data_IF_040935629288
#
_entry.id   IF_040935629288
#
_cell.length_a   1.000
_cell.length_b   1.000
_cell.length_c   1.000
_cell.angle_alpha   90.00
_cell.angle_beta   90.00
_cell.angle_gamma   90.00
#
_symmetry.space_group_name_H-M   'P 1'
#
loop_
_entity.id
_entity.type
_entity.pdbx_description
1 polymer ?
#
# COMPACT_ATOMS: atom_id res chain seq x y z
N UNK A 1 7.84 10.03 46.62
CA UNK A 1 8.81 10.91 45.92
C UNK A 1 9.01 11.99 45.89
N UNK A 2 10.38 12.54 46.08
CA UNK A 2 10.60 14.22 45.95
C UNK A 2 10.05 14.58 44.80
N UNK A 3 9.38 15.64 44.65
CA UNK A 3 8.75 16.29 43.31
C UNK A 3 9.61 17.09 42.36
N UNK A 4 10.03 16.37 41.71
CA UNK A 4 11.18 16.45 40.50
C UNK A 4 11.06 17.88 39.67
N UNK A 5 9.62 18.42 39.51
CA UNK A 5 9.29 19.45 39.48
C UNK A 5 10.14 20.64 40.15
N UNK A 6 10.17 20.62 41.53
CA UNK A 6 10.80 21.38 42.57
C UNK A 6 12.40 21.46 42.60
N UNK A 7 12.48 20.28 42.97
CA UNK A 7 14.09 19.76 42.34
C UNK A 7 14.39 20.87 40.86
N UNK A 8 13.88 20.85 39.56
CA UNK A 8 14.05 21.34 38.72
C UNK A 8 14.12 23.15 38.75
N UNK A 9 12.58 23.54 39.85
CA UNK A 9 13.01 24.93 40.15
C UNK A 9 13.85 25.39 41.11
N UNK A 10 14.40 24.48 41.92
CA UNK A 10 15.49 24.88 42.86
C UNK A 10 16.97 25.03 42.11
N UNK A 11 17.19 23.98 41.13
CA UNK A 11 18.19 23.94 40.14
C UNK A 11 18.05 25.24 39.39
N UNK A 12 17.08 25.84 38.76
CA UNK A 12 17.08 27.06 37.92
C UNK A 12 16.78 28.26 39.11
N UNK A 13 16.94 28.23 40.39
CA UNK A 13 17.24 29.35 41.08
C UNK A 13 18.73 29.10 41.45
N UNK A 14 19.31 28.40 41.70
CA UNK A 14 20.85 27.92 42.25
C UNK A 14 21.92 28.42 41.29
N UNK A 15 21.07 28.24 39.55
CA UNK A 15 22.08 28.72 38.24
C UNK A 15 21.88 30.18 37.95
N UNK A 16 20.59 30.77 38.38
CA UNK A 16 20.48 32.36 38.50
C UNK A 16 20.98 32.90 39.49
N UNK A 17 21.20 32.33 40.70
CA UNK A 17 22.05 32.75 42.11
C UNK A 17 23.57 33.21 41.34
N UNK A 18 24.15 32.17 40.72
CA UNK A 18 25.64 31.83 40.50
C UNK A 18 25.84 32.62 39.40
N UNK A 19 25.15 33.03 38.39
CA UNK A 19 25.22 33.90 37.20
C UNK A 19 24.90 35.28 37.46
N UNK A 20 23.99 35.83 38.75
CA UNK A 20 24.04 36.93 39.52
C UNK A 20 25.43 37.67 39.99
N UNK A 21 26.14 36.24 40.53
CA UNK A 21 27.76 36.56 41.19
C UNK A 21 28.41 37.15 40.14
N UNK A 22 28.65 35.90 38.73
CA UNK A 22 29.03 36.12 37.89
C UNK A 22 29.22 37.28 37.25
N UNK A 23 27.72 38.07 36.79
CA UNK A 23 27.39 39.43 36.25
C UNK A 23 27.76 40.38 37.02
N UNK A 24 27.77 40.63 38.46
CA UNK A 24 28.31 41.48 39.26
C UNK A 24 29.64 41.63 38.98
N UNK A 25 30.29 40.80 38.87
CA UNK A 25 32.45 40.94 38.61
C UNK A 25 32.02 41.31 37.17
N UNK A 26 31.49 40.84 36.27
CA UNK A 26 31.64 41.45 34.99
C UNK A 26 31.27 42.95 34.52
N UNK A 27 30.17 42.84 35.33
CA UNK A 27 29.66 44.46 35.03
C UNK A 27 30.84 45.39 36.18
N UNK A 28 31.35 44.84 36.75
CA UNK A 28 32.44 46.06 37.96
C UNK A 28 33.92 45.92 36.85
N UNK A 29 34.08 45.22 35.94
CA UNK A 29 35.47 44.98 35.41
C UNK A 29 36.32 44.18 35.66
N UNK A 30 35.89 43.53 36.93
CA UNK A 30 37.29 42.85 37.46
C UNK A 30 36.85 41.40 37.62
N UNK A 31 38.12 40.70 38.32
CA UNK A 31 38.17 38.93 38.46
C UNK A 31 37.01 39.18 40.03
N UNK A 32 36.52 38.38 40.47
CA UNK A 32 35.80 37.81 41.01
C UNK A 32 36.70 37.95 42.65
N UNK A 33 35.70 38.15 43.56
CA UNK A 33 36.75 38.56 44.83
C UNK A 33 36.74 36.54 45.34
N UNK A 34 37.86 36.91 46.31
CA UNK A 34 37.89 35.27 46.95
C UNK A 34 36.52 34.73 47.69
N UNK A 35 35.99 35.40 48.02
CA UNK A 35 34.75 35.50 48.61
C UNK A 35 33.77 35.11 47.94
N UNK A 36 33.71 35.68 46.82
CA UNK A 36 32.70 36.06 45.72
C UNK A 36 32.98 34.06 45.31
N UNK A 37 33.87 33.92 44.44
CA UNK A 37 34.43 32.60 44.47
C UNK A 37 33.93 31.20 45.29
N UNK A 38 34.40 31.35 46.35
CA UNK A 38 33.92 30.34 47.40
C UNK A 38 32.66 30.64 47.47
N UNK A 39 31.65 31.46 47.03
CA UNK A 39 30.48 31.46 46.95
C UNK A 39 29.88 30.78 46.16
N UNK A 40 29.78 31.04 45.00
CA UNK A 40 30.07 30.41 43.64
C UNK A 40 30.33 29.23 43.36
N UNK A 41 31.53 28.52 44.09
CA UNK A 41 31.31 27.10 44.31
C UNK A 41 30.68 26.44 44.72
N UNK A 42 30.63 27.15 46.14
CA UNK A 42 29.11 26.29 46.86
C UNK A 42 27.80 26.58 46.39
N UNK A 43 27.57 27.66 45.31
CA UNK A 43 26.02 27.50 44.63
C UNK A 43 26.33 26.12 43.72
N UNK A 44 27.23 26.01 43.37
CA UNK A 44 27.66 24.97 41.72
C UNK A 44 27.71 23.75 42.46
N UNK A 45 28.45 23.39 43.76
CA UNK A 45 28.06 22.21 44.49
C UNK A 45 26.94 21.93 44.57
N UNK A 46 26.02 23.02 45.44
CA UNK A 46 24.43 22.70 45.56
C UNK A 46 23.70 22.10 43.90
N UNK A 47 24.15 22.72 43.10
CA UNK A 47 23.72 22.36 41.88
C UNK A 47 23.99 21.11 41.43
N UNK A 48 25.17 20.67 41.41
CA UNK A 48 25.53 19.61 41.23
C UNK A 48 24.85 18.29 42.19
N UNK A 49 24.74 18.65 43.51
CA UNK A 49 23.81 17.38 44.29
C UNK A 49 22.68 17.49 44.17
N UNK A 50 22.37 18.64 43.42
CA UNK A 50 20.60 18.88 43.08
C UNK A 50 20.38 17.63 41.72
N UNK A 51 21.60 18.22 40.48
CA UNK A 51 21.31 17.17 39.11
C UNK A 51 21.74 16.00 39.40
N UNK A 52 22.84 15.54 40.46
CA UNK A 52 23.02 14.17 40.61
C UNK A 52 21.44 13.39 41.53
N UNK A 53 20.53 14.04 42.27
CA UNK A 53 19.50 13.96 42.92
C UNK A 53 18.10 13.72 41.89
N UNK A 54 17.94 14.53 40.55
CA UNK A 54 17.07 14.64 39.40
C UNK A 54 17.86 13.53 38.85
N UNK A 55 19.10 13.04 38.31
CA UNK A 55 18.92 11.50 37.40
C UNK A 55 18.79 10.43 38.36
N UNK A 56 19.06 10.69 39.66
CA UNK A 56 18.71 9.34 40.02
C UNK A 56 17.27 9.22 40.53
N UNK A 57 16.30 10.21 40.60
CA UNK A 57 14.97 9.94 40.55
C UNK A 57 14.70 9.71 39.23
N UNK A 58 14.84 10.29 38.25
CA UNK A 58 14.63 9.83 36.71
C UNK A 58 15.09 8.30 36.45
N UNK A 59 16.10 8.29 36.91
CA UNK A 59 16.19 6.47 36.60
C UNK A 59 15.80 5.62 37.31
N UNK A 60 15.10 5.99 38.73
CA UNK A 60 14.09 5.05 39.14
C UNK A 60 12.48 5.36 38.40
N UNK A 61 12.47 6.58 37.81
CA UNK A 61 11.31 6.56 37.13
C UNK A 61 10.89 5.89 36.06
N UNK A 62 12.44 5.79 34.96
CA UNK A 62 12.16 4.85 33.92
C UNK A 62 12.75 3.53 34.47
N UNK A 63 12.79 2.95 35.32
CA UNK A 63 13.30 1.84 35.92
C UNK A 63 11.70 1.52 36.04
N UNK A 64 10.96 2.28 37.40
CA UNK A 64 9.89 2.13 37.10
C UNK A 64 8.83 1.94 36.07
N UNK A 65 8.81 2.98 35.11
CA UNK A 65 8.38 2.13 33.69
C UNK A 65 8.68 0.92 33.15
N UNK A 66 10.38 0.69 33.36
CA UNK A 66 10.11 -0.34 32.68
C UNK A 66 9.52 -1.63 33.54
N UNK A 67 9.28 -1.66 34.94
CA UNK A 67 8.93 -2.64 35.84
C UNK A 67 7.18 -2.22 35.57
N UNK A 68 6.96 -1.12 34.99
CA UNK A 68 5.41 -1.02 34.56
C UNK A 68 5.35 -1.86 33.22
N UNK A 69 6.36 -2.44 32.73
CA UNK A 69 6.48 -2.84 30.94
C UNK A 69 6.68 -4.18 31.34
N UNK A 70 6.54 -4.74 32.66
CA UNK A 70 6.97 -6.41 32.57
C UNK A 70 5.05 -6.77 32.81
N UNK A 71 4.45 -6.44 32.10
CA UNK A 71 3.05 -6.95 31.49
C UNK A 71 2.77 -6.76 30.55
N UNK A 72 3.67 -5.91 29.86
CA UNK A 72 2.85 -5.34 28.60
C UNK A 72 3.61 -5.63 27.71
N UNK A 73 3.33 -6.98 27.31
CA UNK A 73 4.08 -7.62 26.18
C UNK A 73 3.21 -7.15 25.08
N UNK A 74 3.58 -6.43 23.86
CA UNK A 74 2.68 -5.93 22.63
C UNK A 74 2.03 -6.64 21.34
N UNK A 75 1.28 -7.93 22.12
CA UNK A 75 0.55 -8.59 21.76
C UNK A 75 -0.27 -9.53 22.63
N UNK A 76 -0.97 -9.10 22.32
CA UNK A 76 -2.89 -9.33 23.46
C UNK A 76 -3.67 -9.12 23.68
N UNK A 77 -3.11 -7.92 24.73
CA UNK A 77 -4.72 -7.74 26.05
C UNK A 77 -5.32 -6.60 25.38
N UNK A 78 -4.52 -5.58 24.29
CA UNK A 78 -5.18 -4.50 23.89
C UNK A 78 -5.78 -4.51 22.51
N UNK A 79 -5.87 -5.81 22.15
CA UNK A 79 -5.98 -6.54 20.88
C UNK A 79 -7.57 -6.92 20.82
N UNK A 80 -7.21 -8.26 21.83
CA UNK A 80 -8.43 -8.78 22.55
C UNK A 80 -9.72 -8.12 23.25
N UNK A 81 -9.39 -7.14 23.65
CA UNK A 81 -10.19 -5.72 24.50
C UNK A 81 -11.02 -4.96 23.08
N UNK A 82 -10.22 -4.50 22.17
CA UNK A 82 -10.84 -4.10 20.96
C UNK A 82 -11.43 -5.04 20.02
N UNK A 83 -11.21 -6.07 19.91
CA UNK A 83 -11.60 -7.47 18.92
C UNK A 83 -13.04 -7.71 19.60
N UNK A 84 -12.83 -8.12 21.29
CA UNK A 84 -14.12 -8.23 21.48
C UNK A 84 -15.41 -7.44 21.70
N UNK A 85 -14.64 -5.85 21.58
CA UNK A 85 -15.77 -4.63 21.40
C UNK A 85 -16.52 -4.68 19.79
N UNK A 86 -15.24 -4.82 19.42
CA UNK A 86 -15.78 -5.21 17.64
C UNK A 86 -16.85 -6.36 17.44
N UNK A 87 -16.29 -7.52 18.30
CA UNK A 87 -17.49 -8.50 17.95
C UNK A 87 -18.74 -7.81 18.55
N UNK A 88 -18.69 -7.77 20.11
CA UNK A 88 -19.80 -6.83 20.84
C UNK A 88 -20.61 -5.79 19.71
N UNK A 89 -20.17 -5.32 18.99
CA UNK A 89 -20.46 -4.19 17.91
C UNK A 89 -20.81 -5.14 16.95
N UNK A 90 -20.18 -5.64 16.15
CA UNK A 90 -21.13 -6.51 14.95
C UNK A 90 -22.16 -7.60 15.55
N UNK A 91 -22.26 -8.07 16.33
CA UNK A 91 -23.51 -8.82 16.88
C UNK A 91 -24.55 -7.98 17.51
N UNK A 92 -24.42 -6.96 18.80
CA UNK A 92 -25.52 -6.12 19.58
C UNK A 92 -25.36 -4.55 18.47
N UNK A 93 -24.41 -4.11 18.09
CA UNK A 93 -24.32 -2.69 17.83
C UNK A 93 -24.18 -2.11 19.09
N UNK A 94 -24.05 -0.40 18.80
CA UNK A 94 -23.46 0.47 19.66
C UNK A 94 -23.85 0.38 21.01
N UNK A 95 -25.77 -0.44 21.11
CA UNK A 95 -26.49 -0.40 22.28
C UNK A 95 -26.00 -1.50 23.30
N UNK A 96 -24.93 -2.62 22.49
CA UNK A 96 -24.62 -3.61 23.59
C UNK A 96 -23.27 -3.46 23.87
N UNK A 97 -22.67 -2.60 23.36
CA UNK A 97 -21.09 -1.56 23.75
C UNK A 97 -21.16 -1.19 25.35
N UNK A 98 -20.10 -1.41 26.31
CA UNK A 98 -19.62 -0.94 27.56
C UNK A 98 -19.48 0.81 27.13
N UNK A 99 -19.18 1.58 28.46
CA UNK A 99 -18.26 3.02 28.37
C UNK A 99 -17.40 2.59 27.59
N UNK A 100 -16.82 1.66 28.04
CA UNK A 100 -15.07 1.12 28.06
C UNK A 100 -14.34 1.04 26.78
N UNK A 101 -15.79 -0.20 26.29
CA UNK A 101 -15.46 -0.75 24.73
C UNK A 101 -15.75 0.07 23.71
N UNK A 102 -16.88 0.78 24.32
CA UNK A 102 -17.32 1.74 23.23
C UNK A 102 -16.23 3.67 23.40
N UNK A 103 -15.22 3.46 23.98
CA UNK A 103 -13.64 3.96 24.08
C UNK A 103 -12.86 3.33 23.40
N UNK A 104 -12.62 2.45 23.60
CA UNK A 104 -11.63 1.75 22.85
C UNK A 104 -11.92 1.51 21.15
N UNK A 105 -13.41 1.84 20.69
CA UNK A 105 -13.37 1.28 19.36
C UNK A 105 -13.48 3.33 18.96
N UNK A 106 -13.70 4.31 19.79
CA UNK A 106 -14.26 5.63 19.35
C UNK A 106 -12.51 6.26 19.27
N UNK A 107 -11.25 5.61 19.76
CA UNK A 107 -10.40 5.97 19.24
C UNK A 107 -9.64 6.67 18.36
N UNK A 108 -10.49 8.12 17.97
CA UNK A 108 -10.06 8.50 16.78
C UNK A 108 -11.13 10.07 16.22
N UNK A 109 -12.15 9.28 16.42
CA UNK A 109 -13.29 10.55 15.86
C UNK A 109 -14.68 10.55 16.02
N UNK A 110 -15.36 11.85 15.96
CA UNK A 110 -16.49 12.45 16.61
C UNK A 110 -17.74 11.55 16.76
N UNK A 111 -18.51 11.02 17.81
CA UNK A 111 -19.14 10.24 18.46
C UNK A 111 -20.46 10.32 17.70
N UNK A 112 -20.95 10.99 16.74
CA UNK A 112 -22.65 11.56 16.52
C UNK A 112 -22.27 10.42 15.03
N UNK A 113 -21.59 10.22 14.10
CA UNK A 113 -21.60 9.67 12.84
C UNK A 113 -22.47 8.33 13.06
N UNK A 114 -21.99 7.44 13.92
CA UNK A 114 -22.22 6.38 13.87
C UNK A 114 -21.24 5.31 13.12
N UNK A 115 -20.08 6.20 12.99
CA UNK A 115 -19.06 4.86 12.41
C UNK A 115 -18.45 4.20 13.59
N UNK A 116 -17.92 3.34 13.37
CA UNK A 116 -16.86 2.88 14.47
C UNK A 116 -15.73 2.69 14.12
N UNK A 117 -14.60 3.11 14.08
CA UNK A 117 -13.03 2.65 13.23
C UNK A 117 -12.99 0.96 13.84
N UNK A 118 -12.81 0.60 12.85
CA UNK A 118 -12.62 -0.95 13.35
C UNK A 118 -11.21 -1.04 13.94
N UNK A 119 -10.90 -2.05 15.19
CA UNK A 119 -9.97 -2.23 15.29
C UNK A 119 -8.90 -2.17 14.27
N UNK A 120 -7.50 -1.31 14.32
CA UNK A 120 -5.87 -1.40 13.66
C UNK A 120 -5.84 -2.82 12.90
N UNK A 121 -6.06 -3.83 13.95
CA UNK A 121 -5.62 -5.15 13.56
C UNK A 121 -6.77 -5.93 12.50
N UNK A 122 -8.00 -5.63 12.86
CA UNK A 122 -9.55 -5.94 12.06
C UNK A 122 -8.68 -5.63 10.69
N UNK A 123 -8.54 -4.06 10.37
CA UNK A 123 -8.30 -3.64 9.06
C UNK A 123 -6.87 -3.91 8.40
N UNK A 124 -5.75 -4.40 9.07
CA UNK A 124 -4.64 -4.82 9.02
C UNK A 124 -4.42 -6.30 8.28
N UNK A 125 -5.57 -7.19 8.92
CA UNK A 125 -5.86 -8.49 8.86
C UNK A 125 -6.78 -8.49 7.16
N UNK A 126 -7.56 -7.61 7.28
CA UNK A 126 -8.75 -7.55 5.80
C UNK A 126 -7.67 -7.45 4.76
N UNK A 127 -6.68 -5.80 4.73
CA UNK A 127 -5.75 -5.21 4.01
C UNK A 127 -5.00 -6.22 3.18
N UNK A 128 -4.55 -7.27 4.67
CA UNK A 128 -3.37 -8.43 3.89
C UNK A 128 -4.39 -9.55 3.08
N UNK A 129 -5.59 -9.82 3.47
CA UNK A 129 -6.20 -10.73 2.40
C UNK A 129 -6.68 -10.27 1.55
N UNK A 130 -6.46 -8.81 1.59
CA UNK A 130 -6.95 -8.35 -0.36
C UNK A 130 -5.34 -8.53 -0.73
N UNK A 131 -4.70 -7.94 -0.58
CA UNK A 131 -2.82 -8.08 -1.05
C UNK A 131 -2.70 -9.15 -0.92
N UNK A 132 -3.37 -10.27 -1.17
CA UNK A 132 -2.99 -11.99 -0.80
C UNK A 132 -3.49 -12.34 -2.36
N UNK A 133 -4.86 -11.42 -2.48
CA UNK A 133 -5.58 -12.04 -3.72
C UNK A 133 -5.23 -11.25 -4.77
N UNK A 134 -4.80 -9.80 -4.62
CA UNK A 134 -5.06 -9.37 -5.97
C UNK A 134 -3.73 -8.88 -6.17
N UNK A 135 -3.49 -10.31 -7.01
CA UNK A 135 -1.38 -10.64 -7.37
C UNK A 135 -0.93 -9.15 -8.55
N UNK A 136 -1.58 -8.31 -8.70
CA UNK A 136 -0.77 -7.52 -9.14
C UNK A 136 -0.07 -6.35 -8.04
N UNK A 137 -1.02 -6.41 -6.88
CA UNK A 137 -0.49 -5.41 -6.05
C UNK A 137 0.67 -5.36 -5.46
N UNK A 138 0.88 -7.23 -4.88
CA UNK A 138 2.11 -7.39 -4.65
C UNK A 138 3.31 -7.25 -5.51
N UNK A 139 2.68 -6.97 -6.89
CA UNK A 139 4.12 -6.44 -8.19
C UNK A 139 4.13 -4.87 -8.40
N UNK A 140 2.77 -4.05 -8.00
CA UNK A 140 2.52 -2.74 -8.35
C UNK A 140 3.65 -2.17 -7.06
N UNK A 141 3.80 -0.99 -7.57
CA UNK A 141 4.13 0.36 -6.13
C UNK A 141 2.61 0.66 -5.64
N UNK A 142 3.05 0.65 -4.24
CA UNK A 142 1.73 1.52 -4.01
C UNK A 142 2.02 2.74 -3.08
N UNK A 143 1.38 4.04 -3.39
CA UNK A 143 1.35 4.71 -2.21
C UNK A 143 0.42 4.91 -1.64
N UNK A 144 0.62 5.26 -0.37
CA UNK A 144 -0.29 5.66 0.81
C UNK A 144 -0.36 7.40 0.80
N UNK A 145 -1.66 8.20 0.06
CA UNK A 145 -1.66 9.67 0.67
C UNK A 145 -2.46 9.67 1.59
N UNK A 146 -1.82 10.41 2.58
CA UNK A 146 -2.73 10.68 4.43
C UNK A 146 -3.20 12.33 4.12
N UNK A 147 -2.87 12.96 3.44
CA UNK A 147 -2.68 14.57 3.46
C UNK A 147 -3.17 15.27 2.12
N UNK A 148 -2.36 14.67 0.74
CA UNK A 148 -2.59 14.83 -0.77
C UNK A 148 -4.29 14.61 -1.52
N UNK A 149 -4.95 15.54 -1.56
CA UNK A 149 -6.02 14.94 -2.57
C UNK A 149 -5.96 14.24 -3.74
N UNK A 150 -4.65 13.78 -4.18
CA UNK A 150 -4.39 13.63 -5.64
C UNK A 150 -2.64 13.49 -5.50
N UNK A 151 -2.11 12.43 -6.15
CA UNK A 151 -0.57 11.78 -6.46
C UNK A 151 -0.66 12.37 -8.10
N UNK A 152 0.46 13.79 -8.00
CA UNK A 152 1.26 13.83 -9.90
C UNK A 152 2.00 13.24 -9.71
N UNK A 153 2.14 12.17 -11.12
CA UNK A 153 2.87 11.48 -11.56
C UNK A 153 4.05 12.41 -12.71
N UNK A 154 5.63 12.13 -12.45
CA UNK A 154 5.84 12.82 -13.85
C UNK A 154 5.86 11.42 -14.63
N UNK A 155 5.72 12.11 -15.88
CA UNK A 155 5.67 10.83 -16.83
C UNK A 155 6.66 11.04 -17.91
N UNK A 156 7.74 9.98 -18.24
CA UNK A 156 8.67 10.65 -19.03
C UNK A 156 8.46 10.74 -20.60
N UNK A 157 7.25 11.41 -21.27
CA UNK A 157 6.80 11.88 -22.22
C UNK A 157 7.15 13.35 -22.67
N UNK A 158 7.79 13.63 -21.33
CA UNK A 158 8.85 14.88 -21.53
C UNK A 158 9.85 14.81 -20.18
N UNK A 159 10.57 13.59 -20.70
CA UNK A 159 11.64 13.86 -19.54
C UNK A 159 12.85 15.06 -20.25
N UNK A 160 13.84 14.83 -19.39
CA UNK A 160 15.28 15.65 -19.55
C UNK A 160 15.73 15.15 -20.80
N UNK A 161 16.19 15.65 -21.88
CA UNK A 161 17.05 15.52 -23.14
C UNK A 161 18.31 14.82 -22.48
N UNK A 162 18.18 13.41 -23.23
CA UNK A 162 19.89 12.74 -23.19
C UNK A 162 21.10 13.74 -22.79
N UNK A 163 21.65 13.11 -21.71
CA UNK A 163 23.16 14.13 -21.19
C UNK A 163 24.13 14.44 -22.70
N UNK A 164 24.52 15.32 -23.13
CA UNK A 164 25.08 15.45 -24.11
C UNK A 164 26.77 14.90 -23.34
N UNK A 165 27.52 14.64 -24.44
CA UNK A 165 29.06 14.53 -24.48
C UNK A 165 29.62 15.86 -24.70
N UNK A 166 30.06 16.93 -23.54
CA UNK A 166 31.11 18.14 -23.51
C UNK A 166 31.98 18.10 -24.01
N UNK A 167 32.78 18.99 -24.55
CA UNK A 167 34.30 19.52 -23.83
C UNK A 167 34.68 20.27 -22.23
N UNK A 168 35.53 20.57 -22.24
CA UNK A 168 36.01 20.58 -20.67
C UNK A 168 36.05 22.03 -20.42
N UNK A 169 35.19 22.85 -21.55
CA UNK A 169 35.04 24.01 -20.94
C UNK A 169 33.05 24.43 -21.13
N UNK A 170 32.67 23.34 -21.43
CA UNK A 170 31.51 23.64 -21.89
C UNK A 170 30.38 22.95 -20.81
N UNK A 171 29.59 23.37 -20.45
CA UNK A 171 28.66 23.04 -19.72
C UNK A 171 27.34 22.29 -20.89
N UNK A 172 26.61 21.05 -20.94
CA UNK A 172 25.45 21.19 -21.54
C UNK A 172 24.59 22.07 -22.05
N UNK A 173 23.68 21.70 -22.65
CA UNK A 173 22.72 22.40 -23.10
C UNK A 173 21.66 22.52 -21.92
N UNK A 174 21.40 23.57 -21.07
CA UNK A 174 19.97 23.95 -19.96
C UNK A 174 18.48 23.13 -20.69
N UNK A 175 18.41 22.15 -19.90
CA UNK A 175 17.03 21.21 -20.47
C UNK A 175 16.01 22.09 -19.21
N UNK A 176 14.60 22.37 -19.68
CA UNK A 176 13.65 22.85 -18.89
C UNK A 176 12.37 21.99 -19.43
N UNK A 177 12.61 21.17 -19.83
CA UNK A 177 11.73 20.21 -20.02
C UNK A 177 10.83 19.11 -19.33
N UNK A 178 11.22 19.23 -17.87
CA UNK A 178 10.56 17.96 -17.09
C UNK A 178 9.37 18.76 -17.02
N UNK A 179 8.03 18.19 -17.01
CA UNK A 179 6.88 18.24 -17.21
C UNK A 179 6.02 17.20 -16.36
N UNK A 180 5.38 17.47 -15.37
CA UNK A 180 4.31 16.14 -14.99
C UNK A 180 3.33 15.64 -15.86
N UNK A 181 3.19 14.24 -15.45
CA UNK A 181 2.17 13.33 -17.00
C UNK A 181 0.84 14.30 -16.61
N UNK A 182 0.07 14.23 -17.79
CA UNK A 182 -1.33 14.47 -17.86
C UNK A 182 -2.29 14.26 -17.24
N UNK A 183 -1.79 13.08 -16.76
CA UNK A 183 -2.78 12.60 -15.62
C UNK A 183 -2.55 12.13 -14.41
N UNK A 184 -3.13 13.00 -13.61
CA UNK A 184 -3.50 13.12 -12.24
C UNK A 184 -4.13 11.81 -10.91
N UNK A 185 -3.32 11.01 -10.50
CA UNK A 185 -3.64 10.11 -9.86
C UNK A 185 -4.72 10.45 -8.47
N UNK A 186 -5.48 10.17 -8.61
CA UNK A 186 -6.92 10.81 -7.45
C UNK A 186 -8.10 9.95 -6.71
N UNK A 187 -7.38 9.20 -5.87
CA UNK A 187 -8.02 8.20 -5.64
C UNK A 187 -9.42 8.00 -5.18
N UNK A 188 -10.46 7.50 -6.06
CA UNK A 188 -11.93 7.25 -6.06
C UNK A 188 -12.51 6.45 -4.87
N UNK A 189 -13.88 6.73 -4.52
CA UNK A 189 -14.62 5.96 -3.70
C UNK A 189 -15.15 4.63 -4.00
N UNK A 190 -14.53 3.34 -3.66
CA UNK A 190 -14.84 2.07 -3.96
C UNK A 190 -15.78 1.94 -2.61
N UNK A 191 -17.36 1.58 -2.43
CA UNK A 191 -17.68 1.27 -1.69
C UNK A 191 -18.79 0.04 -1.80
N UNK A 192 -18.77 -1.02 -0.60
CA UNK A 192 -19.62 -2.00 -1.08
C UNK A 192 -20.56 -2.38 0.06
N UNK A 193 -21.86 -3.08 -0.07
CA UNK A 193 -22.75 -3.24 1.19
C UNK A 193 -22.87 -4.57 1.05
N UNK A 194 -22.44 -5.52 2.27
CA UNK A 194 -22.54 -6.67 2.29
C UNK A 194 -23.68 -6.82 3.72
N UNK A 195 -24.90 -7.97 3.22
CA UNK A 195 -26.33 -8.19 4.11
C UNK A 195 -26.12 -9.35 4.83
N UNK A 196 -25.92 -9.90 6.41
CA UNK A 196 -25.81 -10.89 6.92
C UNK A 196 -27.38 -10.80 7.68
N UNK A 197 -27.47 -12.11 8.06
CA UNK A 197 -29.01 -12.47 8.65
C UNK A 197 -28.52 -12.44 9.92
N UNK A 198 -29.21 -11.95 10.99
CA UNK A 198 -29.17 -12.03 12.17
C UNK A 198 -29.36 -12.77 13.15
N UNK A 199 -29.79 -14.41 12.21
CA UNK A 199 -30.14 -15.53 12.83
C UNK A 199 -28.45 -16.23 12.81
N UNK A 200 -27.95 -16.39 11.20
CA UNK A 200 -26.93 -16.25 11.05
C UNK A 200 -25.81 -15.82 12.10
N UNK A 201 -25.59 -14.76 12.30
CA UNK A 201 -24.65 -14.12 13.11
C UNK A 201 -24.77 -14.65 14.62
N UNK A 202 -25.74 -15.14 15.07
CA UNK A 202 -26.24 -15.95 16.28
C UNK A 202 -26.00 -17.34 16.47
N UNK A 203 -26.05 -17.81 15.40
CA UNK A 203 -25.80 -19.26 15.57
C UNK A 203 -24.55 -19.61 14.54
N UNK A 204 -23.77 -18.79 14.47
CA UNK A 204 -22.27 -19.37 13.46
C UNK A 204 -21.65 -19.87 14.80
N UNK A 205 -21.06 -21.16 14.74
CA UNK A 205 -20.47 -21.51 15.55
C UNK A 205 -18.67 -21.00 15.07
N UNK A 206 -18.22 -20.24 14.07
CA UNK A 206 -17.71 -19.70 13.18
C UNK A 206 -17.89 -18.12 13.72
N UNK A 207 -16.68 -17.04 14.27
CA UNK A 207 -16.68 -16.08 14.25
C UNK A 207 -17.42 -15.23 13.47
N UNK A 208 -18.65 -14.40 14.22
CA UNK A 208 -19.69 -13.61 13.04
C UNK A 208 -18.36 -12.50 12.12
N UNK A 209 -17.61 -12.04 12.70
CA UNK A 209 -16.41 -10.98 12.22
C UNK A 209 -15.87 -11.17 11.25
N UNK A 210 -15.48 -12.71 11.17
CA UNK A 210 -14.45 -13.42 10.29
C UNK A 210 -14.94 -13.56 9.40
N UNK A 211 -16.40 -14.12 9.58
CA UNK A 211 -17.15 -13.96 8.12
C UNK A 211 -17.93 -12.61 7.34
N UNK A 212 -17.42 -11.85 7.94
CA UNK A 212 -18.16 -10.51 7.62
C UNK A 212 -16.45 -9.74 6.42
N UNK A 213 -15.23 -10.11 7.03
CA UNK A 213 -13.97 -9.60 7.04
C UNK A 213 -13.61 -10.44 5.29
N UNK A 214 -13.66 -11.69 5.70
CA UNK A 214 -13.38 -12.80 4.37
C UNK A 214 -14.52 -12.34 3.16
N UNK A 215 -15.73 -11.82 3.35
CA UNK A 215 -16.72 -11.76 2.68
C UNK A 215 -16.17 -10.09 1.84
N UNK A 216 -15.93 -9.40 2.60
CA UNK A 216 -15.32 -8.26 2.24
C UNK A 216 -14.30 -8.16 1.93
N UNK A 217 -13.21 -8.85 2.03
CA UNK A 217 -11.61 -9.02 1.31
C UNK A 217 -11.67 -9.37 0.25
N UNK A 218 -12.90 -10.50 -0.10
CA UNK A 218 -13.20 -11.27 -1.52
C UNK A 218 -13.66 -10.09 -2.56
N UNK A 219 -14.36 -9.08 -2.16
CA UNK A 219 -15.04 -8.15 -3.03
C UNK A 219 -14.63 -7.20 -3.19
N UNK A 220 -13.48 -6.63 -1.95
CA UNK A 220 -12.71 -5.34 -2.16
C UNK A 220 -11.32 -5.65 -3.43
N UNK A 221 -11.17 -6.93 -3.19
CA UNK A 221 -9.80 -7.55 -3.63
C UNK A 221 -10.44 -7.62 -5.51
N UNK A 222 -11.64 -8.81 -5.49
CA UNK A 222 -12.14 -8.80 -7.20
C UNK A 222 -12.16 -7.46 -7.37
N UNK A 223 -12.67 -6.33 -7.06
CA UNK A 223 -12.91 -5.10 -7.70
C UNK A 223 -11.60 -4.64 -8.14
N UNK A 224 -10.88 -4.63 -7.22
CA UNK A 224 -9.60 -3.98 -7.07
C UNK A 224 -8.89 -4.58 -8.21
N UNK A 225 -8.41 -5.76 -8.36
CA UNK A 225 -7.45 -6.47 -9.60
C UNK A 225 -8.21 -6.47 -10.33
N UNK A 226 -10.04 -6.19 -10.71
CA UNK A 226 -10.94 -6.37 -12.15
C UNK A 226 -10.45 -4.67 -12.80
N UNK A 227 -10.52 -3.86 -11.44
CA UNK A 227 -10.28 -2.24 -12.14
C UNK A 227 -8.90 -1.75 -12.73
N UNK A 228 -8.28 -2.56 -11.84
CA UNK A 228 -6.23 -2.60 -12.71
C UNK A 228 -6.28 -3.36 -13.70
N UNK A 229 -6.74 -4.19 -14.18
CA UNK A 229 -6.49 -5.12 -15.73
C UNK A 229 -7.45 -4.75 -16.32
N UNK A 230 -8.70 -3.94 -16.48
CA UNK A 230 -9.98 -3.63 -17.98
C UNK A 230 -10.21 -2.31 -17.12
N UNK A 231 -9.77 -1.67 -16.18
CA UNK A 231 -10.54 -0.36 -16.00
C UNK A 231 -10.39 0.93 -16.78
N UNK A 232 -11.23 1.47 -17.33
CA UNK A 232 -11.40 2.89 -17.91
C UNK A 232 -10.64 3.95 -17.67
N UNK A 233 -10.07 4.31 -16.80
CA UNK A 233 -9.77 5.57 -16.28
C UNK A 233 -10.38 6.29 -15.56
N UNK A 234 -12.43 6.24 -15.60
CA UNK A 234 -12.96 7.18 -15.52
C UNK A 234 -13.55 7.13 -14.09
N UNK A 235 -13.17 8.19 -13.07
CA UNK A 235 -13.86 7.58 -11.97
C UNK A 235 -13.30 6.28 -11.26
N UNK A 236 -12.55 5.86 -11.61
CA UNK A 236 -11.68 4.32 -10.91
C UNK A 236 -10.14 4.34 -12.24
N UNK A 237 -9.32 3.18 -11.41
CA UNK A 237 -8.45 2.32 -11.48
C UNK A 237 -8.41 2.73 -13.42
N UNK A 238 -6.95 3.53 -14.12
CA UNK A 238 -6.96 2.57 -15.52
C UNK A 238 -6.15 1.62 -15.46
N UNK A 239 -7.05 0.42 -16.64
CA UNK A 239 -6.28 -0.55 -16.39
C UNK A 239 -5.32 -1.13 -17.44
N UNK A 240 -4.47 -2.01 -17.11
CA UNK A 240 -3.54 -2.28 -18.10
C UNK A 240 -4.19 -2.89 -19.24
N UNK A 241 -5.19 -3.52 -19.66
CA UNK A 241 -5.80 -3.88 -20.66
C UNK A 241 -6.43 -2.77 -21.59
N UNK A 242 -6.47 -1.39 -21.09
CA UNK A 242 -7.55 -0.66 -21.19
C UNK A 242 -5.95 0.40 -22.62
N UNK A 243 -6.99 0.67 -23.78
CA UNK A 243 -5.45 1.59 -24.40
C UNK A 243 -6.05 3.13 -24.14
N UNK A 244 -4.91 3.71 -23.83
CA UNK A 244 -5.15 5.18 -23.26
C UNK A 244 -4.15 5.41 -23.65
N UNK A 245 -4.00 7.08 -24.10
CA UNK A 245 -2.59 8.29 -24.18
C UNK A 245 -1.55 8.01 -22.69
N UNK A 246 -3.24 8.20 -21.87
CA UNK A 246 -2.70 8.74 -20.61
C UNK A 246 -1.87 7.46 -19.77
N UNK A 247 -1.96 6.56 -20.51
CA UNK A 247 -1.32 4.99 -19.86
C UNK A 247 -0.39 4.26 -21.11
N UNK A 248 -0.85 3.05 -21.32
CA UNK A 248 0.02 2.47 -22.99
C UNK A 248 -1.07 2.61 -23.68
N UNK A 249 -0.44 3.50 -24.75
CA UNK A 249 -0.47 3.68 -26.02
C UNK A 249 -0.77 2.27 -26.82
N UNK A 250 -1.30 2.58 -27.49
CA UNK A 250 -1.92 0.98 -28.70
C UNK A 250 -0.12 1.22 -29.76
N UNK A 251 0.40 2.13 -29.76
CA UNK A 251 1.51 1.76 -30.45
C UNK A 251 2.65 0.88 -29.45
N UNK A 252 2.26 0.83 -28.73
CA UNK A 252 2.97 -0.76 -27.80
C UNK A 252 2.16 -2.22 -28.18
N UNK A 253 1.07 -2.23 -28.61
CA UNK A 253 0.52 -3.34 -29.05
C UNK A 253 1.08 -4.50 -30.04
N UNK A 254 1.45 -5.53 -29.84
CA UNK A 254 1.92 -6.48 -30.37
C UNK A 254 1.10 -7.47 -30.93
N UNK A 255 0.81 -7.61 -32.70
CA UNK A 255 -0.19 -8.67 -32.40
C UNK A 255 0.27 -9.79 -32.62
N UNK A 256 -0.65 -10.57 -32.22
CA UNK A 256 -0.46 -12.41 -32.33
C UNK A 256 -1.13 -13.10 -33.10
N UNK A 257 -0.56 -14.57 -33.54
CA UNK A 257 -1.13 -14.99 -34.05
C UNK A 257 -1.82 -15.87 -33.55
N UNK A 258 -3.42 -15.57 -33.38
CA UNK A 258 -4.43 -16.55 -32.64
C UNK A 258 -5.54 -16.95 -33.49
N UNK A 259 -6.35 -18.34 -33.34
CA UNK A 259 -7.83 -18.46 -33.89
C UNK A 259 -8.48 -18.20 -32.91
N UNK A 260 -10.04 -18.14 -33.51
CA UNK A 260 -11.41 -17.98 -32.39
C UNK A 260 -11.14 -18.96 -30.88
N UNK A 261 -10.16 -20.02 -30.63
CA UNK A 261 -10.05 -20.76 -30.02
C UNK A 261 -8.84 -20.70 -28.81
N UNK A 262 -8.19 -20.37 -29.12
CA UNK A 262 -6.27 -20.23 -29.27
C UNK A 262 -5.21 -19.77 -29.61
N UNK A 263 -4.08 -19.08 -29.27
CA UNK A 263 -2.97 -19.50 -29.64
C UNK A 263 -2.37 -20.31 -30.75
N UNK A 264 -2.25 -20.13 -32.31
CA UNK A 264 -1.67 -21.42 -33.23
C UNK A 264 -0.69 -21.02 -33.85
N UNK A 265 0.21 -22.00 -34.54
CA UNK A 265 1.83 -21.98 -35.56
C UNK A 265 1.14 -22.51 -36.12
N UNK A 266 0.73 -22.10 -37.60
CA UNK A 266 -0.06 -22.16 -38.96
C UNK A 266 0.62 -21.18 -40.26
N UNK A 267 0.82 -22.01 -41.15
CA UNK A 267 1.37 -21.46 -42.32
C UNK A 267 1.01 -19.66 -42.39
N UNK A 268 -0.41 -19.50 -41.82
CA UNK A 268 -0.51 -17.83 -41.70
C UNK A 268 0.05 -17.07 -41.45
N UNK A 269 0.21 -17.92 -39.66
CA UNK A 269 0.75 -17.02 -38.81
C UNK A 269 1.47 -17.90 -37.26
N UNK A 270 2.46 -17.38 -36.80
CA UNK A 270 2.92 -18.26 -35.62
C UNK A 270 3.16 -17.53 -33.90
N UNK A 271 1.88 -17.84 -33.58
CA UNK A 271 2.14 -17.37 -32.17
C UNK A 271 3.90 -17.36 -31.37
N UNK A 272 4.53 -18.43 -31.42
CA UNK A 272 5.49 -18.55 -30.89
C UNK A 272 6.62 -18.15 -31.00
N UNK A 273 6.43 -17.32 -32.26
CA UNK A 273 7.45 -16.23 -33.09
C UNK A 273 6.83 -14.75 -32.39
N UNK A 274 5.18 -14.57 -32.64
CA UNK A 274 5.00 -13.50 -31.91
C UNK A 274 5.36 -13.01 -30.75
N UNK A 275 4.91 -13.72 -29.79
CA UNK A 275 5.86 -13.86 -28.42
C UNK A 275 6.96 -13.98 -28.20
N UNK A 276 7.92 -13.93 -29.22
CA UNK A 276 9.31 -14.21 -29.15
C UNK A 276 9.31 -12.16 -29.44
N UNK A 277 8.63 -11.93 -30.44
CA UNK A 277 8.79 -10.36 -31.05
C UNK A 277 8.30 -9.72 -29.70
N UNK A 278 7.21 -10.05 -28.98
CA UNK A 278 6.20 -9.00 -27.69
C UNK A 278 7.83 -9.31 -26.76
N UNK A 279 8.53 -10.31 -26.29
CA UNK A 279 9.54 -10.03 -25.13
C UNK A 279 10.36 -9.17 -25.80
N UNK A 280 11.24 -9.36 -27.20
CA UNK A 280 12.28 -8.09 -27.80
C UNK A 280 11.79 -6.80 -27.40
N UNK A 281 9.83 -6.22 -27.87
CA UNK A 281 9.55 -5.38 -28.36
C UNK A 281 10.06 -4.74 -26.42
N UNK A 282 9.95 -5.47 -25.46
CA UNK A 282 10.37 -4.59 -23.81
C UNK A 282 11.54 -4.36 -24.36
N UNK A 283 12.03 -3.12 -23.56
CA UNK A 283 13.54 -2.68 -23.99
C UNK A 283 14.28 -3.50 -22.70
N UNK A 284 15.86 -3.70 -23.42
CA UNK A 284 16.53 -4.69 -22.27
C UNK A 284 16.26 -3.73 -20.53
N UNK A 285 15.99 -3.02 -20.66
CA UNK A 285 16.24 -2.16 -18.86
C UNK A 285 14.80 -2.81 -17.65
N UNK A 286 13.86 -3.54 -18.64
CA UNK A 286 12.63 -3.97 -18.02
C UNK A 286 12.75 -5.13 -17.61
N UNK A 287 14.05 -5.92 -18.43
CA UNK A 287 14.05 -7.48 -18.67
C UNK A 287 13.81 -8.17 -17.33
N UNK A 288 14.53 -7.50 -16.40
CA UNK A 288 15.17 -8.43 -15.29
C UNK A 288 14.09 -8.24 -14.21
N UNK A 289 12.81 -7.58 -14.40
CA UNK A 289 12.14 -7.93 -12.91
C UNK A 289 10.36 -7.70 -14.25
N UNK A 290 10.49 -7.91 -15.36
CA UNK A 290 9.44 -8.40 -16.52
C UNK A 290 8.86 -9.90 -16.56
N UNK A 291 7.60 -9.76 -16.66
CA UNK A 291 6.30 -11.18 -15.99
C UNK A 291 5.62 -10.78 -17.15
N UNK A 292 5.27 -12.00 -17.51
CA UNK A 292 4.00 -12.14 -18.14
C UNK A 292 2.30 -12.30 -17.16
N UNK A 293 1.46 -11.19 -18.27
CA UNK A 293 0.28 -11.88 -16.96
C UNK A 293 -0.79 -12.12 -18.26
N UNK A 294 -1.18 -13.37 -17.81
CA UNK A 294 -2.56 -13.72 -18.83
C UNK A 294 -3.48 -14.10 -17.76
N UNK A 295 -4.22 -14.29 -18.77
CA UNK A 295 -6.02 -15.44 -18.06
C UNK A 295 -4.98 -17.14 -18.02
N UNK A 296 -6.10 -17.31 -17.41
CA UNK A 296 -5.23 -19.44 -16.86
C UNK A 296 -5.79 -19.76 -18.14
N UNK A 297 -6.93 -19.36 -19.10
CA UNK A 297 -7.10 -20.15 -20.67
C UNK A 297 -6.49 -20.15 -21.50
N UNK A 298 -5.75 -18.50 -21.71
CA UNK A 298 -4.41 -18.11 -22.09
C UNK A 298 -3.22 -18.86 -22.27
N UNK A 299 -3.29 -19.44 -20.54
CA UNK A 299 -2.01 -20.03 -20.69
C UNK A 299 -2.32 -21.53 -21.55
N UNK A 300 -3.27 -21.85 -21.15
CA UNK A 300 -3.56 -23.73 -21.69
C UNK A 300 -3.58 -23.32 -23.25
N UNK A 301 -3.75 -22.65 -23.66
CA UNK A 301 -3.62 -22.42 -25.41
C UNK A 301 -2.15 -22.07 -25.55
N UNK A 302 -1.24 -21.51 -24.60
CA UNK A 302 0.42 -21.23 -25.08
C UNK A 302 0.78 -22.46 -24.71
N UNK A 303 0.61 -23.37 -23.70
CA UNK A 303 0.76 -24.93 -23.90
C UNK A 303 0.36 -25.83 -24.89
N UNK A 304 -0.76 -25.59 -25.43
CA UNK A 304 -1.20 -26.33 -26.56
C UNK A 304 -0.08 -26.11 -28.09
N UNK A 305 0.50 -25.15 -28.02
CA UNK A 305 1.35 -24.43 -29.18
C UNK A 305 2.19 -25.90 -29.60
N UNK A 306 2.17 -26.57 -30.75
CA UNK A 306 3.21 -27.45 -30.89
C UNK A 306 3.65 -27.33 -32.17
N UNK A 307 4.98 -27.77 -32.36
CA UNK A 307 6.27 -27.63 -33.50
C UNK A 307 5.21 -28.35 -35.04
N UNK A 308 6.04 -28.63 -36.08
CA UNK A 308 5.48 -28.72 -37.44
C UNK A 308 5.14 -30.41 -37.19
N UNK A 309 6.32 -30.99 -36.38
CA UNK A 309 6.57 -32.38 -36.01
C UNK A 309 5.37 -32.66 -34.71
N UNK A 310 4.42 -32.04 -34.53
CA UNK A 310 3.20 -32.25 -33.70
C UNK A 310 4.02 -32.53 -32.19
N UNK A 311 4.73 -31.97 -31.79
CA UNK A 311 5.00 -31.66 -30.42
C UNK A 311 5.02 -30.95 -30.00
N UNK A 312 4.91 -30.90 -28.57
CA UNK A 312 4.71 -29.26 -27.62
C UNK A 312 6.14 -28.66 -27.12
N UNK A 313 5.52 -27.46 -27.80
CA UNK A 313 7.26 -26.69 -27.87
C UNK A 313 7.55 -26.08 -26.31
N UNK A 314 6.43 -25.81 -25.93
CA UNK A 314 6.39 -25.54 -23.91
C UNK A 314 6.57 -27.03 -23.44
N UNK A 315 7.31 -27.14 -23.18
CA UNK A 315 7.48 -28.61 -22.06
C UNK A 315 7.79 -28.26 -20.53
N UNK A 316 6.77 -28.51 -19.66
CA UNK A 316 7.25 -27.54 -18.44
C UNK A 316 8.49 -28.69 -17.40
N UNK A 317 9.28 -28.29 -17.33
CA UNK A 317 10.60 -28.61 -16.27
C UNK A 317 9.77 -30.14 -15.07
N UNK A 318 10.22 -30.81 -15.11
CA UNK A 318 9.79 -31.98 -14.14
C UNK A 318 11.15 -32.63 -13.59
N UNK A 319 12.10 -31.23 -13.79
CA UNK A 319 13.51 -31.32 -13.33
C UNK A 319 14.03 -30.55 -12.61
N UNK A 320 14.01 -29.74 -11.24
CA UNK A 320 14.60 -29.17 -10.65
C UNK A 320 13.88 -27.62 -10.07
N UNK A 321 12.43 -28.13 -9.61
CA UNK A 321 12.31 -27.33 -8.66
C UNK A 321 11.54 -25.44 -8.98
N UNK A 322 12.09 -25.20 -10.53
CA UNK A 322 11.89 -24.10 -11.09
C UNK A 322 10.07 -23.87 -11.50
N UNK A 323 10.01 -23.07 -10.85
CA UNK A 323 8.33 -22.24 -11.32
C UNK A 323 8.41 -22.11 -12.38
N UNK A 324 6.95 -22.90 -13.67
CA UNK A 324 6.90 -22.27 -14.92
C UNK A 324 7.21 -21.11 -15.52
N UNK A 325 7.87 -21.00 -16.47
CA UNK A 325 8.58 -20.36 -17.25
C UNK A 325 8.11 -20.08 -19.04
N UNK A 326 7.42 -18.81 -19.29
CA UNK A 326 7.33 -18.81 -20.79
C UNK A 326 8.55 -18.09 -21.17
N UNK A 327 9.47 -18.40 -22.49
CA UNK A 327 10.66 -17.43 -22.67
C UNK A 327 11.69 -17.22 -21.35
N UNK A 328 12.07 -18.03 -20.48
CA UNK A 328 13.05 -17.49 -19.55
C UNK A 328 12.21 -16.96 -18.41
N UNK A 329 11.11 -16.16 -18.56
CA UNK A 329 10.07 -14.97 -17.96
C UNK A 329 9.06 -16.10 -17.08
N UNK A 330 8.90 -14.91 -15.77
CA UNK A 330 7.74 -15.73 -15.10
C UNK A 330 6.72 -15.23 -15.90
N UNK A 331 5.19 -16.37 -14.93
CA UNK A 331 4.18 -15.31 -15.24
C UNK A 331 3.00 -15.50 -14.01
N UNK A 332 2.45 -14.21 -13.88
CA UNK A 332 1.16 -14.51 -13.46
C UNK A 332 -0.08 -14.53 -14.24
N UNK A 333 -1.19 -14.99 -13.42
CA UNK A 333 -2.02 -15.36 -13.54
C UNK A 333 -3.44 -14.84 -12.69
N UNK A 334 -4.36 -13.95 -14.08
CA UNK A 334 -5.45 -13.38 -13.27
C UNK A 334 -6.74 -13.50 -13.83
N UNK A 335 -7.42 -13.95 -13.27
CA UNK A 335 -9.11 -14.44 -13.38
C UNK A 335 -9.73 -13.47 -14.27
N UNK A 336 -9.33 -12.00 -14.10
CA UNK A 336 -9.78 -10.87 -14.61
C UNK A 336 -9.07 -10.19 -15.79
N UNK A 337 -8.13 -10.48 -16.26
CA UNK A 337 -7.38 -10.62 -17.76
C UNK A 337 -8.16 -11.07 -18.48
N UNK A 338 -8.47 -10.32 -19.74
CA UNK A 338 -8.77 -10.67 -20.83
C UNK A 338 -8.82 -12.31 -21.66
N UNK A 339 -9.92 -13.23 -21.73
CA UNK A 339 -10.13 -14.03 -22.13
C UNK A 339 -10.61 -14.90 -23.12
N UNK A 340 -11.03 -13.38 -23.78
CA UNK A 340 -11.26 -13.81 -25.61
C UNK A 340 -10.15 -13.52 -26.55
N UNK A 341 -10.98 -14.52 -27.94
CA UNK A 341 -9.37 -14.40 -29.15
C UNK A 341 -10.22 -13.50 -30.20
N UNK A 342 -11.33 -12.69 -29.88
CA UNK A 342 -11.61 -11.59 -31.22
C UNK A 342 -10.58 -11.51 -31.76
N UNK A 343 -10.77 -11.27 -33.02
CA UNK A 343 -9.77 -9.85 -33.88
C UNK A 343 -9.73 -8.67 -33.34
N UNK A 344 -8.84 -8.08 -32.57
CA UNK A 344 -7.87 -7.07 -31.98
C UNK A 344 -9.13 -7.10 -30.25
N UNK A 345 -8.90 -8.48 -29.71
CA UNK A 345 -8.78 -8.54 -28.63
C UNK A 345 -7.70 -8.48 -27.79
N UNK A 346 -7.53 -7.98 -26.38
CA UNK A 346 -6.18 -8.33 -25.88
C UNK A 346 -6.30 -9.87 -25.36
N UNK A 347 -5.01 -10.41 -25.36
CA UNK A 347 -4.96 -11.72 -25.22
C UNK A 347 -4.44 -12.12 -23.98
N UNK A 348 -2.96 -10.96 -23.34
CA UNK A 348 -2.21 -11.15 -22.43
C UNK A 348 -1.32 -9.57 -23.01
N UNK A 349 -0.11 -9.78 -21.72
CA UNK A 349 0.78 -8.72 -21.59
C UNK A 349 2.20 -9.41 -20.77
N UNK A 350 3.19 -8.74 -21.37
CA UNK A 350 4.76 -8.05 -20.98
C UNK A 350 5.00 -7.28 -20.07
N UNK A 351 5.48 -7.27 -18.94
CA UNK A 351 5.76 -5.84 -18.41
C UNK A 351 6.39 -5.96 -17.27
N UNK A 352 7.11 -4.82 -16.94
CA UNK A 352 7.51 -4.61 -15.75
C UNK A 352 6.51 -3.52 -14.67
N UNK A 353 5.75 -4.47 -13.63
CA UNK A 353 4.12 -4.14 -12.97
C UNK A 353 4.79 -3.43 -11.77
N UNK A 354 5.93 -2.87 -11.52
CA UNK A 354 6.59 -2.05 -11.07
C UNK A 354 5.93 -0.85 -11.19
N UNK A 355 6.34 -0.54 -12.34
CA UNK A 355 5.90 0.58 -13.14
C UNK A 355 4.27 1.56 -13.35
N UNK A 356 3.43 0.02 -12.66
CA UNK A 356 2.15 0.31 -12.32
C UNK A 356 1.84 0.89 -10.76
N UNK A 357 1.74 2.43 -10.79
CA UNK A 357 1.41 3.15 -9.66
C UNK A 357 -0.13 2.22 -9.02
N UNK A 358 -0.07 2.43 -7.22
CA UNK A 358 -1.79 2.29 -7.02
C UNK A 358 -1.36 3.70 -6.14
N UNK A 359 -2.74 4.52 -5.84
CA UNK A 359 -2.62 5.66 -4.95
C UNK A 359 -3.89 5.14 -3.83
N UNK A 360 -3.67 5.26 -2.41
CA UNK A 360 -4.75 5.13 -2.04
C UNK A 360 -4.94 6.35 -0.26
N UNK A 361 -6.14 6.75 0.02
CA UNK A 361 -6.05 7.97 0.54
C UNK A 361 -6.63 7.94 1.66
N UNK A 362 -7.30 6.66 1.86
CA UNK A 362 -8.25 6.96 3.01
C UNK A 362 -8.26 4.88 4.00
N UNK A 363 -7.78 5.00 4.72
CA UNK A 363 -8.03 3.96 5.42
C UNK A 363 -9.08 3.06 5.50
N UNK A 364 -8.88 1.60 5.00
CA UNK A 364 -10.24 0.99 4.99
C UNK A 364 -11.23 1.26 6.38
N UNK A 365 -12.87 1.59 5.73
CA UNK A 365 -13.75 1.87 6.83
C UNK A 365 -14.45 1.01 7.22
N UNK A 366 -15.01 0.51 7.92
CA UNK A 366 -16.59 -0.13 7.97
C UNK A 366 -17.63 0.18 8.37
N UNK A 367 -18.70 0.39 8.39
CA UNK A 367 -19.78 0.80 9.09
C UNK A 367 -21.06 -0.08 9.23
N UNK A 368 -21.62 -0.44 9.90
CA UNK A 368 -22.66 -1.06 10.33
C UNK A 368 -24.45 -0.57 10.34
N UNK A 369 -24.82 -1.19 9.63
CA UNK A 369 -26.18 -0.68 9.14
C UNK A 369 -27.28 -1.31 9.97
N UNK A 370 -27.81 -0.91 11.14
CA UNK A 370 -28.81 -0.95 11.49
C UNK A 370 -30.04 -1.14 11.24
N UNK A 371 -30.64 -0.10 11.08
CA UNK A 371 -32.09 0.50 10.91
C UNK A 371 -32.56 0.30 9.24
N UNK A 372 -32.18 0.20 8.54
CA UNK A 372 -32.20 0.14 6.88
C UNK A 372 -32.58 -1.67 6.31
N UNK A 373 -32.12 -2.39 7.77
CA UNK A 373 -32.02 -3.42 7.28
C UNK A 373 -33.24 -4.22 8.56
N UNK A 374 -33.49 -3.40 9.95
CA UNK A 374 -34.41 -3.78 10.32
C UNK A 374 -35.57 -4.71 9.93
N UNK A 375 -36.67 -4.63 8.96
CA UNK A 375 -37.54 -4.85 8.74
C UNK A 375 -37.46 -6.50 8.21
N UNK A 376 -36.44 -6.82 7.60
CA UNK A 376 -36.02 -8.09 7.24
C UNK A 376 -35.29 -8.88 7.68
N UNK A 377 -34.66 -8.22 9.24
CA UNK A 377 -33.97 -9.03 10.64
C UNK A 377 -32.50 -9.56 9.68
N UNK A 378 -32.03 -8.49 8.93
CA UNK A 378 -30.86 -8.64 8.45
C UNK A 378 -30.21 -7.14 9.49
N UNK A 379 -28.52 -7.23 9.28
CA UNK A 379 -27.71 -6.44 9.81
C UNK A 379 -26.57 -6.20 8.01
N UNK A 380 -26.79 -5.24 7.92
CA UNK A 380 -25.90 -4.30 6.94
C UNK A 380 -24.52 -4.21 7.36
N UNK A 381 -23.78 -4.22 6.36
CA UNK A 381 -22.34 -3.34 6.67
C UNK A 381 -21.74 -2.98 5.37
N UNK A 382 -21.12 -1.88 5.49
CA UNK A 382 -20.35 -1.19 4.29
C UNK A 382 -19.28 -0.82 4.70
N UNK A 383 -18.18 -1.61 3.18
CA UNK A 383 -16.96 -1.04 3.59
C UNK A 383 -16.67 0.10 2.50
N UNK A 384 -15.42 0.53 2.91
CA UNK A 384 -15.26 2.24 2.17
C UNK A 384 -13.42 2.37 2.06
N UNK A 385 -13.55 2.08 1.20
CA UNK A 385 -11.70 2.45 0.70
C UNK A 385 -11.93 3.00 -0.32
N UNK A 386 -10.80 4.24 -0.54
CA UNK A 386 -10.54 5.12 -1.86
C UNK A 386 -9.51 4.72 -2.53
N UNK A 387 -9.56 4.67 -3.59
CA UNK A 387 -7.86 3.92 -4.30
C UNK A 387 -8.49 4.40 -5.77
N UNK A 388 -7.24 4.35 -6.52
CA UNK A 388 -6.56 4.81 -7.96
C UNK A 388 -5.41 4.39 -8.84
N UNK A 389 -5.74 3.68 -9.69
CA UNK A 389 -3.84 3.24 -10.42
C UNK A 389 -3.66 3.19 -11.73
N UNK A 390 -3.19 3.50 -11.89
CA UNK A 390 -2.42 3.74 -13.36
C UNK A 390 -1.27 3.12 -13.88
N UNK A 391 -0.62 2.55 -15.24
CA UNK A 391 0.24 2.15 -15.77
C UNK A 391 1.44 4.17 -15.82
N UNK A 392 1.99 4.34 -15.38
CA UNK A 392 3.12 5.59 -15.29
C UNK A 392 4.08 5.46 -16.81
N UNK A 393 4.66 4.45 -16.82
CA UNK A 393 5.35 4.21 -18.25
C UNK A 393 4.67 3.53 -18.98
N UNK A 394 4.74 3.86 -20.17
CA UNK A 394 3.86 3.28 -21.47
C UNK A 394 5.37 1.94 -21.79
N UNK A 395 6.47 2.08 -21.98
CA UNK A 395 7.22 1.36 -22.55
C UNK A 395 7.81 0.17 -21.43
N UNK A 396 7.25 0.41 -20.49
CA UNK A 396 7.85 -1.17 -19.27
C UNK A 396 6.69 -1.91 -19.84
N UNK A 397 5.44 -1.87 -20.81
CA UNK A 397 4.44 -2.56 -20.78
C UNK A 397 5.05 -3.20 -22.51
N UNK A 398 4.15 -4.06 -23.14
CA UNK A 398 3.96 -4.77 -24.09
C UNK A 398 2.79 -5.34 -23.70
N UNK A 399 1.47 -4.75 -24.60
CA UNK A 399 0.35 -5.51 -24.60
C UNK A 399 0.15 -6.76 -25.79
N UNK A 400 -0.60 -7.75 -25.56
CA UNK A 400 -1.04 -8.65 -26.81
C UNK A 400 -1.67 -8.57 -27.27
N UNK A 401 -2.17 -8.25 -28.70
CA UNK A 401 -3.63 -8.20 -29.53
C UNK A 401 -3.97 -9.59 -30.57
N UNK A 402 -4.74 -9.99 -30.13
CA UNK A 402 -5.22 -11.00 -31.22
C UNK A 402 -5.18 -10.54 -32.68
N UNK A 403 -4.73 -11.05 -33.28
CA UNK A 403 -4.87 -11.31 -34.80
C UNK A 403 -5.03 -12.32 -35.09
N UNK A 404 -6.57 -12.60 -35.52
CA UNK A 404 -7.36 -14.27 -36.32
C UNK A 404 -6.48 -14.35 -37.39
N UNK A 405 -5.58 -15.01 -37.46
CA UNK A 405 -5.25 -15.52 -38.65
C UNK A 405 -6.05 -16.83 -39.33
N UNK A 406 -7.29 -17.23 -39.04
CA UNK A 406 -8.16 -18.19 -39.41
C UNK A 406 -9.65 -17.99 -39.07
N UNK A 407 -9.50 -17.22 -40.23
CA UNK A 407 -11.08 -17.06 -40.39
C UNK A 407 -11.91 -18.04 -40.82
#
# INVERSE_FOLDING_TARGET
>A
MANIRELRTKRTKLGADARAIMKTAEDDGRSMTPEEETQFDKLMDARDGVDATIARAERLDDEARQDDVEDDQPGGRGGDAAMGALRAYLLGGRSVLTETQARALNAGHDPEGGFLVAPQQFVKDLLKGVDDMVALRGLATVHQLTQAESLGVPTLDNDLGDAEWTSELSTGSDDDGLRFGKRELRPHPLAKRVKISRKLLRASVMNPETLVRQRMEYKFGVTAEKSYMVGDGNQKPLGLFTPSSDGIPTTRDVDVSTSGSGFVNTAGGSSADDLITAKYTLKSAYHAKAQWLFHRMMIASVRKLKDGDGNYIWRAGLANDQGDRILDLPFITSEFAPATFGDGDYVGMLGDFSYYWIAEALSFEVQRLNELYALSNQVGFIGRQEADGMPILAEAFVRLQSNDVVA
#
